data_IF_861924904045
#
_entry.id   IF_861924904045
#
_cell.length_a   1.000
_cell.length_b   1.000
_cell.length_c   1.000
_cell.angle_alpha   90.00
_cell.angle_beta   90.00
_cell.angle_gamma   90.00
#
_symmetry.space_group_name_H-M   'P 1'
#
loop_
_entity.id
_entity.type
_entity.pdbx_description
1 polymer ?
#
# COMPACT_ATOMS: atom_id res chain seq x y z
N UNK A 1 -61.44 9.39 50.94
CA UNK A 1 -59.99 8.59 51.43
C UNK A 1 -59.23 8.35 50.13
N UNK A 2 -58.18 8.84 50.56
CA UNK A 2 -56.99 9.12 49.39
C UNK A 2 -56.48 7.94 49.19
N UNK A 3 -56.66 7.28 47.87
CA UNK A 3 -55.11 6.43 47.21
C UNK A 3 -54.78 7.14 46.14
N UNK A 4 -52.77 7.06 46.92
CA UNK A 4 -51.82 7.66 46.07
C UNK A 4 -51.47 6.46 45.39
N UNK A 5 -51.47 6.97 43.74
CA UNK A 5 -50.82 5.92 43.34
C UNK A 5 -49.28 6.51 43.22
N UNK A 6 -48.54 6.34 43.61
CA UNK A 6 -46.47 5.74 43.16
C UNK A 6 -47.09 5.80 41.63
N UNK A 7 -46.65 6.37 41.13
CA UNK A 7 -45.60 6.66 39.83
C UNK A 7 -44.27 6.27 39.94
N UNK A 8 -43.76 4.70 39.76
CA UNK A 8 -42.38 4.80 39.52
C UNK A 8 -41.70 5.08 38.23
N UNK A 9 -41.00 6.24 37.93
CA UNK A 9 -40.75 6.76 37.12
C UNK A 9 -39.24 5.91 36.60
N UNK A 10 -39.17 4.85 36.10
CA UNK A 10 -37.84 3.47 35.48
C UNK A 10 -37.32 4.47 34.08
N UNK A 11 -36.47 5.38 34.20
CA UNK A 11 -35.43 6.34 33.67
C UNK A 11 -34.43 4.27 33.43
N UNK A 12 -35.18 4.02 32.09
CA UNK A 12 -34.00 3.19 31.47
C UNK A 12 -33.24 3.98 30.22
N UNK A 13 -31.80 4.18 30.98
CA UNK A 13 -30.61 4.97 30.51
C UNK A 13 -30.05 3.96 29.12
N UNK A 14 -30.60 3.82 28.07
CA UNK A 14 -30.15 3.50 26.81
C UNK A 14 -28.70 4.09 27.00
N UNK A 15 -27.34 3.18 27.69
CA UNK A 15 -25.91 3.50 27.23
C UNK A 15 -25.65 2.88 25.62
N UNK A 16 -26.07 3.92 24.75
CA UNK A 16 -25.58 3.63 23.55
C UNK A 16 -24.48 3.33 23.29
N UNK A 17 -23.77 1.98 23.54
CA UNK A 17 -22.37 1.95 23.32
C UNK A 17 -21.85 1.92 21.49
N UNK A 18 -21.22 3.42 21.27
CA UNK A 18 -20.65 3.58 20.18
C UNK A 18 -19.65 3.03 20.16
N UNK A 19 -19.61 1.62 19.61
CA UNK A 19 -18.70 0.85 19.02
C UNK A 19 -17.65 1.59 17.55
N UNK A 20 -16.59 2.05 18.20
CA UNK A 20 -15.65 2.56 17.38
C UNK A 20 -15.32 1.27 16.35
N UNK A 21 -15.68 2.02 15.34
CA UNK A 21 -15.03 0.67 14.25
C UNK A 21 -13.69 0.77 14.21
N UNK A 22 -13.43 -0.74 14.37
CA UNK A 22 -12.08 -1.32 14.87
C UNK A 22 -11.29 -0.77 13.58
N UNK A 23 -9.96 -0.26 13.73
CA UNK A 23 -9.25 0.07 12.45
C UNK A 23 -8.46 -1.34 12.83
N UNK A 24 -8.81 -1.97 11.68
CA UNK A 24 -8.53 -3.06 11.39
C UNK A 24 -6.72 -3.04 11.22
N UNK A 25 -6.16 -3.68 11.87
CA UNK A 25 -4.75 -3.42 11.82
C UNK A 25 -3.81 -3.55 10.29
N UNK A 26 -3.89 -2.28 9.85
CA UNK A 26 -3.28 -2.15 8.57
C UNK A 26 -2.91 -3.46 8.12
N UNK A 27 -2.89 -4.26 7.01
CA UNK A 27 -2.00 -5.21 6.61
C UNK A 27 -0.92 -4.42 6.26
N UNK A 28 0.38 -5.21 7.00
CA UNK A 28 1.79 -4.79 7.10
C UNK A 28 2.04 -5.32 5.55
N UNK A 29 1.28 -5.47 4.37
CA UNK A 29 1.50 -5.48 3.27
C UNK A 29 0.67 -4.14 2.53
N UNK A 30 1.48 -3.75 1.95
CA UNK A 30 1.01 -2.49 1.01
C UNK A 30 1.84 -2.28 0.25
N UNK A 31 1.43 -1.25 -1.02
CA UNK A 31 2.40 -0.83 -1.90
C UNK A 31 1.79 1.10 -2.44
N UNK A 32 2.57 1.77 -2.27
CA UNK A 32 2.23 3.26 -2.83
C UNK A 32 3.19 3.76 -3.64
N UNK A 33 3.04 4.72 -4.59
CA UNK A 33 3.73 5.83 -5.05
C UNK A 33 4.46 6.53 -4.60
N UNK A 34 5.76 6.51 -3.80
CA UNK A 34 6.14 7.66 -2.83
C UNK A 34 7.32 8.82 -3.65
N UNK A 35 7.34 9.01 -4.89
CA UNK A 35 8.18 9.79 -5.77
C UNK A 35 7.13 9.56 -7.09
N UNK A 36 6.79 10.90 -7.67
CA UNK A 36 6.03 11.41 -9.02
C UNK A 36 7.08 12.35 -9.43
N UNK A 37 7.59 12.26 -10.58
CA UNK A 37 7.75 13.63 -11.44
C UNK A 37 8.60 14.94 -10.57
N UNK A 38 9.33 14.37 -9.97
CA UNK A 38 9.37 16.07 -9.15
C UNK A 38 10.74 16.75 -9.97
N UNK A 39 11.01 17.92 -9.33
CA UNK A 39 12.05 18.47 -10.02
C UNK A 39 13.47 17.84 -9.46
N UNK A 40 13.45 17.13 -7.80
CA UNK A 40 14.75 16.45 -8.05
C UNK A 40 14.34 14.98 -8.15
N UNK A 41 13.64 14.52 -9.19
CA UNK A 41 13.64 12.98 -9.68
C UNK A 41 12.12 13.26 -10.86
N UNK A 42 12.82 14.00 -12.22
CA UNK A 42 12.10 14.20 -13.58
C UNK A 42 12.08 12.54 -13.92
N UNK A 43 10.83 13.09 -14.40
CA UNK A 43 10.12 11.27 -15.69
C UNK A 43 10.26 10.34 -14.44
N UNK A 44 10.26 10.00 -13.07
CA UNK A 44 10.59 9.32 -12.33
C UNK A 44 9.50 8.84 -11.41
N UNK A 45 8.68 7.34 -11.46
CA UNK A 45 7.48 6.66 -10.10
C UNK A 45 8.49 6.22 -9.53
N UNK A 46 8.56 6.75 -8.25
CA UNK A 46 9.21 6.00 -6.78
C UNK A 46 8.25 5.15 -6.42
N UNK A 47 8.14 3.93 -6.09
CA UNK A 47 7.31 2.59 -5.29
C UNK A 47 7.92 2.39 -4.38
N UNK A 48 7.12 2.31 -2.86
CA UNK A 48 7.64 1.77 -1.83
C UNK A 48 6.97 0.92 -1.49
N UNK A 49 7.44 -0.55 -0.81
CA UNK A 49 6.22 -1.23 -0.59
C UNK A 49 6.90 -1.86 0.81
N UNK A 50 5.65 -1.91 2.07
CA UNK A 50 6.28 -3.24 3.02
C UNK A 50 5.35 -4.58 2.89
N UNK A 51 5.99 -5.49 3.18
CA UNK A 51 5.56 -6.82 3.89
C UNK A 51 5.52 -7.22 4.88
N UNK A 52 4.48 -8.36 5.95
CA UNK A 52 5.60 -8.56 6.92
C UNK A 52 6.25 -9.65 7.05
N UNK A 53 6.90 -10.08 7.84
CA UNK A 53 7.81 -10.90 7.90
C UNK A 53 7.16 -12.34 7.93
N UNK A 54 7.89 -13.99 7.84
CA UNK A 54 7.81 -14.83 7.99
C UNK A 54 8.40 -15.32 9.19
N UNK A 55 8.16 -17.03 9.38
CA UNK A 55 9.01 -17.50 10.54
C UNK A 55 10.75 -17.61 10.35
N UNK A 56 10.95 -17.90 10.93
CA UNK A 56 12.60 -18.10 10.72
C UNK A 56 13.42 -18.65 9.75
N UNK A 57 14.55 -18.35 8.95
CA UNK A 57 14.82 -18.28 7.47
C UNK A 57 13.75 -18.11 6.39
N UNK A 58 12.92 -17.79 6.92
CA UNK A 58 12.21 -17.09 5.63
C UNK A 58 12.59 -15.95 5.10
N UNK A 59 13.11 -15.94 3.43
CA UNK A 59 13.44 -15.26 2.64
C UNK A 59 12.29 -13.97 2.22
N UNK A 60 12.66 -12.94 2.86
CA UNK A 60 11.29 -11.84 2.45
C UNK A 60 11.55 -11.18 0.96
N UNK A 61 11.08 -11.09 -0.39
CA UNK A 61 11.13 -10.90 -2.26
C UNK A 61 10.47 -9.83 -2.10
N UNK A 62 10.68 -9.09 -2.43
CA UNK A 62 9.58 -8.13 -3.64
C UNK A 62 10.22 -8.06 -5.22
N UNK A 63 8.89 -7.81 -6.02
CA UNK A 63 9.17 -7.34 -7.26
C UNK A 63 8.05 -6.04 -7.47
N UNK A 64 9.24 -5.02 -8.31
CA UNK A 64 8.55 -3.81 -8.65
C UNK A 64 8.26 -3.66 -9.95
N UNK A 65 6.59 -3.43 -10.53
CA UNK A 65 6.50 -2.86 -11.61
C UNK A 65 5.62 -1.63 -12.23
N UNK A 66 6.17 -1.46 -13.32
CA UNK A 66 5.39 -0.24 -13.19
C UNK A 66 3.91 -0.44 -14.82
N UNK A 67 2.67 -0.33 -14.70
CA UNK A 67 1.53 -0.10 -15.46
C UNK A 67 1.71 1.43 -16.01
N UNK A 68 1.31 1.82 -17.50
CA UNK A 68 0.20 3.05 -17.63
C UNK A 68 -1.11 2.50 -17.93
N UNK A 69 -1.60 3.86 -18.17
CA UNK A 69 -3.37 3.66 -18.16
C UNK A 69 -3.37 3.84 -20.02
N UNK A 70 -3.96 2.92 -20.57
CA UNK A 70 -3.86 3.46 -21.90
C UNK A 70 -5.93 4.46 -21.56
N UNK A 71 -5.06 5.29 -22.51
CA UNK A 71 -6.51 6.53 -22.15
C UNK A 71 -7.66 5.91 -23.27
N UNK A 72 -7.23 5.57 -24.55
CA UNK A 72 -8.25 4.95 -25.37
C UNK A 72 -9.03 3.91 -25.18
N UNK A 73 -8.77 2.94 -24.00
CA UNK A 73 -9.81 1.86 -23.79
C UNK A 73 -9.94 1.70 -21.99
N UNK A 74 -8.82 2.81 -21.08
CA UNK A 74 -9.40 2.75 -19.70
C UNK A 74 -8.56 1.61 -19.49
N UNK A 75 -7.32 0.57 -19.78
CA UNK A 75 -7.39 -0.60 -19.15
C UNK A 75 -5.67 -0.24 -18.73
N UNK A 76 -5.32 -1.06 -17.41
CA UNK A 76 -3.74 -0.74 -17.45
C UNK A 76 -3.03 -1.77 -17.91
N UNK A 77 -2.03 -1.22 -19.04
CA UNK A 77 -0.48 -2.42 -19.59
C UNK A 77 0.91 -1.65 -18.60
N UNK A 78 1.39 -2.75 -18.97
CA UNK A 78 2.76 -3.48 -18.34
C UNK A 78 3.64 -2.47 -19.23
N UNK A 79 4.23 -1.23 -18.51
CA UNK A 79 5.59 -0.52 -18.87
C UNK A 79 6.46 -1.22 -19.05
N UNK A 80 6.79 -1.51 -20.58
CA UNK A 80 8.26 -2.00 -21.09
C UNK A 80 9.46 -1.74 -20.53
N UNK A 81 10.45 -2.94 -19.62
CA UNK A 81 11.22 -2.64 -19.33
C UNK A 81 11.55 -2.17 -17.61
N UNK A 82 9.83 -1.84 -17.29
CA UNK A 82 9.70 -0.86 -16.36
C UNK A 82 9.39 -2.34 -15.39
N UNK A 83 10.42 -3.16 -15.03
CA UNK A 83 10.58 -4.31 -13.95
C UNK A 83 11.93 -4.63 -13.12
N UNK A 84 11.86 -4.40 -12.02
CA UNK A 84 13.28 -4.36 -11.15
C UNK A 84 13.61 -5.78 -10.93
N UNK A 85 12.70 -7.01 -11.33
CA UNK A 85 13.42 -8.44 -11.06
C UNK A 85 12.87 -8.13 -9.68
N UNK A 86 13.20 -9.48 -9.41
CA UNK A 86 13.29 -10.24 -7.76
C UNK A 86 13.91 -9.13 -7.03
N UNK A 87 13.75 -8.56 -5.69
CA UNK A 87 14.96 -7.99 -4.70
C UNK A 87 14.45 -8.55 -3.38
N UNK A 88 15.73 -8.34 -2.99
CA UNK A 88 15.92 -9.23 -1.29
C UNK A 88 14.96 -8.06 -0.66
N UNK A 89 14.27 -8.33 0.31
CA UNK A 89 13.93 -7.10 1.09
C UNK A 89 14.16 -7.52 2.77
N UNK A 90 14.54 -8.89 2.99
CA UNK A 90 14.94 -9.06 4.13
C UNK A 90 15.11 -10.37 4.58
N UNK A 91 14.93 -11.18 5.49
CA UNK A 91 14.58 -12.37 6.14
C UNK A 91 14.03 -12.53 7.63
N UNK A 92 13.41 -13.19 8.12
CA UNK A 92 12.64 -13.69 9.24
C UNK A 92 11.70 -13.20 9.31
N UNK A 93 11.32 -13.26 11.02
CA UNK A 93 9.98 -12.66 11.55
C UNK A 93 9.42 -10.72 11.27
N UNK A 94 10.75 -9.79 11.34
CA UNK A 94 9.76 -8.80 11.22
C UNK A 94 9.46 -7.79 9.78
N UNK A 95 8.75 -7.27 9.84
CA UNK A 95 8.16 -6.49 8.84
C UNK A 95 8.98 -5.77 8.16
N UNK A 96 9.30 -5.72 6.63
CA UNK A 96 9.85 -5.06 5.65
C UNK A 96 9.68 -4.48 4.69
N UNK A 97 10.42 -2.75 4.61
CA UNK A 97 10.14 -2.20 4.00
C UNK A 97 11.44 -2.33 2.61
N UNK A 98 10.40 -2.02 1.33
CA UNK A 98 11.47 -1.64 0.23
C UNK A 98 10.80 -0.91 -0.58
N UNK A 99 11.50 -0.38 -1.68
CA UNK A 99 11.65 0.61 -2.83
C UNK A 99 12.19 0.10 -4.17
N UNK A 100 11.70 0.95 -5.07
CA UNK A 100 12.23 1.07 -6.47
C UNK A 100 11.65 1.87 -6.81
N UNK A 101 12.73 2.95 -8.09
CA UNK A 101 12.51 3.71 -8.70
C UNK A 101 12.47 3.40 -10.17
N UNK A 102 11.78 3.58 -11.25
CA UNK A 102 12.00 3.73 -12.63
C UNK A 102 11.94 5.18 -13.58
N UNK A 103 13.00 5.36 -14.38
CA UNK A 103 12.48 5.79 -15.57
C UNK A 103 11.73 6.29 -16.51
N UNK A 104 10.55 6.79 -16.38
CA UNK A 104 9.79 6.57 -17.90
C UNK A 104 9.82 7.29 -18.69
N UNK A 105 10.52 7.03 -19.71
CA UNK A 105 10.75 7.89 -21.30
C UNK A 105 9.79 7.71 -21.82
N UNK A 106 9.13 8.93 -22.67
CA UNK A 106 8.50 9.21 -23.71
C UNK A 106 7.47 10.43 -23.71
N UNK A 107 7.30 11.29 -24.66
CA UNK A 107 5.85 11.75 -24.59
C UNK A 107 5.11 11.99 -24.43
N UNK A 108 4.22 13.34 -23.87
CA UNK A 108 3.00 12.84 -23.51
C UNK A 108 2.42 12.93 -22.05
N UNK A 109 1.05 13.00 -21.68
CA UNK A 109 0.30 12.81 -20.67
C UNK A 109 0.60 11.43 -20.26
N UNK A 110 1.14 10.71 -18.83
CA UNK A 110 0.71 9.25 -18.85
C UNK A 110 0.69 9.11 -17.56
N UNK A 111 -0.59 8.34 -17.10
CA UNK A 111 -0.97 8.05 -15.55
C UNK A 111 -0.53 6.34 -15.33
N UNK A 112 0.45 6.48 -14.17
CA UNK A 112 1.38 5.42 -14.16
C UNK A 112 1.15 4.53 -12.49
N UNK A 113 0.66 3.47 -12.50
CA UNK A 113 1.05 3.36 -11.25
C UNK A 113 1.78 1.77 -10.83
N UNK A 114 2.12 1.45 -9.22
CA UNK A 114 2.96 0.37 -9.24
C UNK A 114 1.91 -1.18 -9.20
N UNK A 115 3.13 -1.87 -9.28
CA UNK A 115 2.30 -3.22 -9.07
C UNK A 115 3.65 -4.24 -8.33
N UNK A 116 3.54 -4.65 -7.40
CA UNK A 116 4.26 -5.19 -6.46
C UNK A 116 3.76 -6.31 -6.15
N UNK A 117 4.26 -7.14 -6.42
CA UNK A 117 4.82 -8.82 -6.12
C UNK A 117 5.34 -9.38 -5.24
N UNK A 118 4.94 -9.98 -3.82
CA UNK A 118 5.72 -9.95 -2.52
C UNK A 118 5.69 -11.87 -2.14
N UNK A 119 6.52 -12.18 -2.00
CA UNK A 119 7.21 -13.50 -1.65
C UNK A 119 7.93 -13.98 -0.93
N UNK A 120 7.50 -15.13 -0.13
CA UNK A 120 8.33 -15.65 1.13
C UNK A 120 8.86 -17.07 0.59
N UNK A 121 10.19 -17.03 0.55
CA UNK A 121 10.50 -18.28 0.34
C UNK A 121 11.23 -19.01 1.48
N UNK A 122 11.06 -20.41 1.80
CA UNK A 122 11.52 -21.11 3.12
C UNK A 122 12.54 -22.13 2.44
N UNK A 123 13.34 -22.67 3.10
CA UNK A 123 14.17 -23.94 2.27
C UNK A 123 14.72 -23.99 0.79
N UNK A 124 14.37 -22.83 -0.02
CA UNK A 124 14.56 -22.85 -1.05
C UNK A 124 13.32 -22.87 -2.19
N UNK A 125 11.65 -22.82 -1.36
CA UNK A 125 10.87 -23.48 -1.68
C UNK A 125 9.47 -22.01 -1.44
N UNK A 126 8.86 -21.88 -2.25
CA UNK A 126 7.79 -20.53 -2.09
C UNK A 126 6.91 -21.15 -1.36
N UNK A 127 6.77 -20.30 -0.27
CA UNK A 127 5.42 -20.49 0.80
C UNK A 127 4.59 -19.59 1.07
N UNK A 128 4.40 -18.42 0.21
CA UNK A 128 3.57 -18.09 0.48
C UNK A 128 3.68 -16.42 -0.99
N UNK A 129 2.53 -16.26 -1.41
CA UNK A 129 2.68 -15.20 -2.64
C UNK A 129 1.96 -14.04 -2.60
N UNK A 130 1.89 -13.03 -2.50
CA UNK A 130 0.96 -11.47 -2.79
C UNK A 130 1.30 -10.63 -3.86
N UNK A 131 -0.23 -9.89 -3.87
CA UNK A 131 0.43 -9.20 -5.05
C UNK A 131 -0.68 -7.81 -4.49
N UNK A 132 0.18 -6.40 -4.74
CA UNK A 132 -0.60 -5.06 -4.52
C UNK A 132 -0.50 -4.41 -5.72
N UNK A 133 -1.54 -3.26 -6.12
CA UNK A 133 -1.58 -2.14 -6.89
C UNK A 133 -1.29 -1.06 -5.39
N UNK A 134 -0.21 -0.45 -5.97
CA UNK A 134 0.05 0.90 -5.39
C UNK A 134 -1.73 1.85 -4.79
N UNK A 135 -1.44 2.10 -3.28
CA UNK A 135 -2.56 2.66 -2.85
C UNK A 135 -1.93 4.30 -2.42
N UNK A 136 -3.02 5.12 -1.96
CA UNK A 136 -2.54 6.11 -1.18
C UNK A 136 -3.04 6.04 0.36
N UNK A 137 -2.15 6.96 0.94
CA UNK A 137 -2.43 6.65 3.05
C UNK A 137 -1.01 6.45 3.31
N UNK A 138 -0.02 5.85 3.15
CA UNK A 138 1.16 5.09 3.47
C UNK A 138 2.28 6.52 3.49
N UNK A 139 2.03 7.58 4.58
CA UNK A 139 2.72 8.34 4.31
C UNK A 139 4.19 8.42 5.01
N UNK A 140 4.80 8.99 5.22
CA UNK A 140 6.33 9.00 6.28
C UNK A 140 7.13 7.59 5.30
N UNK A 141 6.80 7.43 4.20
CA UNK A 141 7.68 6.61 3.40
C UNK A 141 9.30 6.98 3.60
N UNK A 142 10.28 5.95 3.91
CA UNK A 142 11.82 6.38 3.62
C UNK A 142 11.68 6.93 1.62
N UNK A 143 12.26 8.29 1.52
CA UNK A 143 12.23 8.37 0.72
C UNK A 143 11.45 8.99 -0.48
N UNK A 144 10.35 8.70 0.27
CA UNK A 144 9.21 10.22 -0.31
C UNK A 144 9.68 11.45 -0.58
N UNK A 145 9.10 12.17 -2.17
CA UNK A 145 9.77 13.18 -2.53
C UNK A 145 8.21 13.64 -3.52
N UNK A 146 7.50 14.98 -2.62
CA UNK A 146 7.45 15.89 -1.44
C UNK A 146 7.42 14.69 -0.27
N UNK A 147 8.01 15.02 0.51
CA UNK A 147 8.09 14.29 2.21
C UNK A 147 6.57 14.50 2.61
N UNK A 148 6.03 12.79 2.83
CA UNK A 148 4.80 12.09 3.34
C UNK A 148 4.48 11.96 1.95
N UNK A 149 4.48 11.72 0.78
CA UNK A 149 4.14 11.97 -0.47
C UNK A 149 3.60 10.34 -0.02
N UNK A 150 2.24 10.01 -0.71
CA UNK A 150 1.91 9.01 -0.73
C UNK A 150 0.42 8.88 -1.70
N UNK A 151 0.21 7.75 -2.79
CA UNK A 151 -0.42 7.84 -3.98
C UNK A 151 -0.48 6.80 -4.42
N UNK A 152 -2.17 6.90 -5.13
CA UNK A 152 -2.22 5.76 -5.87
C UNK A 152 -1.91 5.28 -6.86
N UNK A 153 -1.42 6.68 -7.89
CA UNK A 153 -0.76 6.80 -8.94
C UNK A 153 -0.14 8.02 -9.10
N UNK A 154 0.81 8.00 -10.36
CA UNK A 154 1.64 9.20 -10.68
C UNK A 154 1.05 9.37 -12.20
N UNK A 155 0.79 11.28 -12.08
CA UNK A 155 0.90 11.19 -13.66
C UNK A 155 2.18 12.16 -14.07
N UNK A 156 2.91 11.57 -15.02
CA UNK A 156 4.23 12.68 -15.85
C UNK A 156 3.58 13.00 -17.18
N UNK A 157 3.90 14.40 -17.42
CA UNK A 157 3.29 15.11 -18.79
C UNK A 157 4.60 15.55 -19.74
#
# INVERSE_FOLDING_TARGET
>A
MSSMARFALILLLLLAVVAAPARGAGSDLWATVNVCDTAGHPNQIGIRASMPGGKPQTRLLMRFRVQYRDLSTGRWRAVRDADSGWRKAGKGRPTREAGWSFEVAGEGTRILRGVVTYRWRRNGHVVRNAKRVTAGGHRSTDGADPADFSAATCRID
#
